data_IF_168863876977
#
_entry.id   IF_168863876977
#
_cell.length_a   1.000
_cell.length_b   1.000
_cell.length_c   1.000
_cell.angle_alpha   90.00
_cell.angle_beta   90.00
_cell.angle_gamma   90.00
#
_symmetry.space_group_name_H-M   'P 1'
#
loop_
_entity.id
_entity.type
_entity.pdbx_description
1 polymer ?
#
# COMPACT_ATOMS: atom_id res chain seq x y z
N UNK A 1 -1.51 -7.00 56.45
CA UNK A 1 -0.52 -6.61 55.03
C UNK A 1 -0.91 -7.37 53.91
N UNK A 2 -1.68 -8.66 53.77
CA UNK A 2 -1.64 -9.42 52.90
C UNK A 2 -2.84 -8.56 51.73
N UNK A 3 -3.91 -7.87 52.11
CA UNK A 3 -5.07 -7.28 51.08
C UNK A 3 -4.24 -6.43 50.37
N UNK A 4 -3.77 -5.51 51.21
CA UNK A 4 -2.92 -4.47 50.37
C UNK A 4 -1.57 -5.13 49.13
N UNK A 5 -0.91 -5.99 49.33
CA UNK A 5 0.21 -6.47 48.42
C UNK A 5 -0.81 -7.02 47.33
N UNK A 6 -1.78 -7.94 47.33
CA UNK A 6 -2.49 -8.81 46.23
C UNK A 6 -2.94 -7.49 45.21
N UNK A 7 -3.81 -6.47 46.23
CA UNK A 7 -4.38 -4.81 45.04
C UNK A 7 -3.09 -4.63 44.45
N UNK A 8 -1.89 -4.32 44.49
CA UNK A 8 -0.08 -3.91 44.11
C UNK A 8 -0.09 -4.98 43.06
N UNK A 9 0.12 -6.32 43.48
CA UNK A 9 0.14 -7.23 42.51
C UNK A 9 -1.10 -7.45 41.31
N UNK A 10 -1.90 -7.28 41.49
CA UNK A 10 -3.05 -6.95 40.44
C UNK A 10 -3.17 -5.66 39.96
N UNK A 11 -2.59 -4.71 40.37
CA UNK A 11 -2.42 -3.12 39.24
C UNK A 11 -1.10 -3.27 39.06
N UNK A 12 -0.26 -4.26 38.75
CA UNK A 12 1.29 -4.61 38.22
C UNK A 12 1.02 -5.68 36.95
N UNK A 13 -0.03 -6.55 37.18
CA UNK A 13 -0.18 -6.81 36.01
C UNK A 13 -1.04 -6.42 34.98
N UNK A 14 -1.68 -5.45 35.37
CA UNK A 14 -2.99 -4.54 33.94
C UNK A 14 -1.73 -4.09 33.44
N UNK A 15 -0.60 -3.38 33.79
CA UNK A 15 0.38 -2.53 33.30
C UNK A 15 0.88 -2.88 31.67
N UNK A 16 1.07 -4.42 31.93
CA UNK A 16 1.97 -5.22 31.22
C UNK A 16 1.30 -5.74 29.59
N UNK A 17 0.00 -5.60 29.46
CA UNK A 17 -0.47 -5.74 28.23
C UNK A 17 -0.71 -4.49 27.57
N UNK A 18 0.05 -3.51 27.20
CA UNK A 18 0.07 -2.82 26.67
C UNK A 18 1.00 -3.60 24.88
N UNK A 19 0.11 -4.23 24.34
CA UNK A 19 0.49 -5.11 23.26
C UNK A 19 0.95 -4.25 22.55
N UNK A 20 2.27 -3.90 22.10
CA UNK A 20 2.94 -3.35 20.84
C UNK A 20 2.31 -3.80 19.71
N UNK A 21 0.95 -2.64 19.62
CA UNK A 21 0.38 -3.53 18.12
C UNK A 21 0.72 -2.53 16.89
N UNK A 22 1.68 -3.45 16.24
CA UNK A 22 2.85 -3.30 15.34
C UNK A 22 1.25 -4.44 14.47
N UNK A 23 1.14 -3.07 13.16
CA UNK A 23 0.07 -3.20 12.31
C UNK A 23 0.58 -3.96 11.08
N UNK A 24 2.12 -3.55 10.57
CA UNK A 24 2.55 -4.26 9.31
C UNK A 24 3.52 -5.14 9.94
N UNK A 25 4.26 -5.67 9.15
CA UNK A 25 4.94 -6.36 8.59
C UNK A 25 5.96 -5.97 8.06
N UNK A 26 6.31 -5.02 7.82
CA UNK A 26 7.17 -4.13 7.05
C UNK A 26 8.50 -4.78 6.76
N UNK A 27 9.18 -5.03 5.28
CA UNK A 27 11.01 -5.24 5.30
C UNK A 27 11.22 -3.83 4.65
N UNK A 28 12.17 -3.70 5.00
CA UNK A 28 12.79 -2.23 4.13
C UNK A 28 14.54 -2.96 3.64
N UNK A 29 14.54 -2.59 2.46
CA UNK A 29 16.03 -2.72 2.08
C UNK A 29 16.05 -1.93 1.38
N UNK A 30 18.07 -1.09 1.15
CA UNK A 30 17.70 -0.63 0.85
C UNK A 30 19.19 -1.21 -0.17
N UNK A 31 19.46 -0.02 -1.06
CA UNK A 31 19.88 -0.72 -2.39
C UNK A 31 20.76 0.63 -2.63
N UNK A 32 21.91 0.50 -2.83
CA UNK A 32 23.04 1.77 -3.02
C UNK A 32 24.00 1.45 -4.56
N UNK A 33 23.65 1.05 -5.64
CA UNK A 33 24.57 0.87 -6.92
C UNK A 33 25.55 1.65 -7.39
N UNK A 34 25.05 2.94 -7.07
CA UNK A 34 25.64 3.78 -8.02
C UNK A 34 26.40 4.60 -7.04
N UNK A 35 26.21 4.23 -5.64
CA UNK A 35 27.08 5.44 -4.21
C UNK A 35 28.29 4.26 -4.43
N UNK A 36 29.78 4.62 -4.40
CA UNK A 36 31.01 4.29 -3.82
C UNK A 36 30.33 4.52 -2.46
N UNK A 37 29.85 3.34 -1.80
CA UNK A 37 29.40 3.25 -0.16
C UNK A 37 30.87 2.78 0.89
N UNK A 38 31.79 3.90 0.91
CA UNK A 38 32.86 3.66 1.66
C UNK A 38 32.55 3.18 3.11
N UNK A 39 31.22 3.78 3.29
CA UNK A 39 30.33 3.37 4.54
C UNK A 39 29.35 2.67 4.67
N UNK A 40 29.39 1.35 4.43
CA UNK A 40 28.10 0.60 4.15
C UNK A 40 27.36 0.41 5.62
N UNK A 41 28.09 0.57 6.94
CA UNK A 41 27.10 0.75 7.92
C UNK A 41 26.20 1.81 8.25
N UNK A 42 26.20 2.97 7.30
CA UNK A 42 25.47 4.21 7.84
C UNK A 42 23.96 3.60 6.91
N UNK A 43 24.08 2.93 6.03
CA UNK A 43 22.63 2.33 5.15
C UNK A 43 22.25 1.35 5.91
N UNK A 44 22.92 0.46 6.63
CA UNK A 44 22.32 -0.66 7.60
C UNK A 44 21.90 -0.20 8.70
N UNK A 45 22.57 0.97 8.91
CA UNK A 45 21.10 1.71 10.27
C UNK A 45 20.46 2.52 10.12
N UNK A 46 20.53 2.87 8.82
CA UNK A 46 19.25 3.69 7.88
C UNK A 46 18.18 2.16 7.84
N UNK A 47 18.45 1.30 7.39
CA UNK A 47 17.22 0.00 6.91
C UNK A 47 16.57 -0.29 8.44
N UNK A 48 17.49 -0.42 9.32
CA UNK A 48 17.16 -1.09 10.41
C UNK A 48 16.19 0.15 11.04
N UNK A 49 16.86 1.57 10.82
CA UNK A 49 15.62 2.39 11.14
C UNK A 49 14.50 2.99 10.76
N UNK A 50 14.03 2.92 9.73
CA UNK A 50 12.95 2.63 8.83
C UNK A 50 12.45 1.56 9.18
N UNK A 51 12.57 0.59 9.39
CA UNK A 51 12.20 -0.90 9.51
C UNK A 51 11.43 -0.38 10.98
N UNK A 52 12.25 -0.23 11.80
CA UNK A 52 11.30 0.08 13.35
C UNK A 52 10.64 0.97 13.53
N UNK A 53 10.60 1.88 12.41
CA UNK A 53 9.85 3.03 12.27
C UNK A 53 8.43 2.63 11.96
N UNK A 54 8.40 1.89 10.78
CA UNK A 54 7.30 1.12 10.33
C UNK A 54 6.20 -0.10 11.07
N UNK A 55 7.53 -0.78 11.78
CA UNK A 55 6.94 -2.25 12.72
C UNK A 55 6.13 -1.45 14.05
N UNK A 56 6.88 -0.84 14.48
CA UNK A 56 6.71 -0.46 16.02
C UNK A 56 5.96 0.58 16.46
N UNK A 57 5.07 1.18 15.40
CA UNK A 57 4.08 2.03 15.14
C UNK A 57 2.92 1.45 15.05
N UNK A 58 1.85 2.32 15.85
CA UNK A 58 0.30 1.73 15.38
C UNK A 58 -0.35 2.72 14.38
N UNK A 59 -0.72 2.24 12.94
CA UNK A 59 -1.50 2.94 12.05
C UNK A 59 -2.71 2.57 11.82
N UNK A 60 -3.57 1.71 12.00
CA UNK A 60 -4.75 1.19 12.19
C UNK A 60 -5.40 1.95 13.71
N UNK A 61 -6.75 2.00 14.06
CA UNK A 61 -7.19 1.78 15.29
C UNK A 61 -7.68 0.39 15.67
N UNK A 62 -7.80 -0.59 14.88
CA UNK A 62 -7.84 -1.96 15.27
C UNK A 62 -7.20 -2.79 16.01
N UNK A 63 -7.76 -3.72 16.72
CA UNK A 63 -6.83 -4.39 17.50
C UNK A 63 -6.06 -5.50 16.07
N UNK A 64 -5.05 -6.08 15.68
CA UNK A 64 -4.59 -6.79 14.63
C UNK A 64 -3.86 -7.66 15.62
N UNK A 65 -4.11 -8.91 15.07
CA UNK A 65 -3.15 -9.63 15.68
C UNK A 65 -1.95 -10.47 15.11
N UNK A 66 -1.24 -11.03 15.48
CA UNK A 66 0.47 -11.14 15.59
C UNK A 66 0.36 -11.69 13.51
N UNK A 67 -0.25 -12.49 13.13
CA UNK A 67 -0.90 -13.10 12.39
C UNK A 67 -1.99 -12.46 10.99
N UNK A 68 -2.59 -11.55 11.54
CA UNK A 68 -3.06 -10.22 11.01
C UNK A 68 -2.56 -9.57 10.15
N UNK A 69 -0.98 -9.63 10.62
CA UNK A 69 -0.54 -8.11 10.09
C UNK A 69 -0.25 -7.83 8.92
N UNK A 70 0.21 -6.54 8.31
CA UNK A 70 -0.05 -6.59 6.93
C UNK A 70 0.79 -6.74 6.26
N UNK A 71 1.52 -7.62 5.34
CA UNK A 71 2.65 -8.08 4.59
C UNK A 71 3.43 -6.73 3.66
N UNK A 72 4.00 -6.04 3.82
CA UNK A 72 4.77 -5.02 3.02
C UNK A 72 6.03 -4.88 2.72
N UNK A 73 6.58 -4.35 1.81
CA UNK A 73 7.86 -4.30 1.63
C UNK A 73 8.42 -3.02 1.07
N UNK A 74 9.30 -2.61 1.37
CA UNK A 74 10.10 -1.14 0.87
C UNK A 74 11.59 -1.56 0.56
N UNK A 75 11.71 -1.15 -1.04
CA UNK A 75 12.84 -1.55 -1.84
C UNK A 75 13.27 0.05 -1.83
N UNK A 76 14.29 0.56 -1.19
CA UNK A 76 14.69 2.40 -1.77
C UNK A 76 16.19 2.27 -2.20
N UNK A 77 16.20 3.02 -3.70
CA UNK A 77 17.06 2.54 -4.12
C UNK A 77 17.66 4.02 -4.06
N UNK A 78 19.07 4.21 -3.39
CA UNK A 78 19.57 5.52 -3.05
C UNK A 78 20.55 5.49 -4.02
N UNK A 79 20.35 6.88 -5.16
CA UNK A 79 20.58 7.07 -6.21
C UNK A 79 22.10 8.03 -5.67
N UNK A 80 22.02 8.94 -5.10
CA UNK A 80 23.29 10.13 -4.21
C UNK A 80 22.95 10.14 -3.12
N UNK A 81 24.32 9.68 -2.48
CA UNK A 81 24.40 10.63 -0.86
C UNK A 81 25.80 11.49 -0.72
N UNK A 82 25.37 12.42 0.04
CA UNK A 82 26.34 13.23 0.47
C UNK A 82 27.59 12.77 1.08
N UNK A 83 27.43 11.65 1.75
CA UNK A 83 28.18 11.33 2.65
C UNK A 83 28.24 11.74 4.54
N UNK A 84 26.98 12.30 4.64
CA UNK A 84 26.08 12.85 5.79
C UNK A 84 24.94 12.59 6.14
N UNK A 85 23.96 13.41 5.60
CA UNK A 85 22.17 13.28 5.63
C UNK A 85 21.69 13.56 4.71
N UNK A 86 21.64 13.71 3.47
CA UNK A 86 21.13 13.93 2.14
C UNK A 86 20.97 12.91 1.21
N UNK A 87 19.94 12.44 0.96
CA UNK A 87 19.92 11.34 0.45
C UNK A 87 18.82 11.15 -1.10
N UNK A 88 19.12 11.10 -2.20
CA UNK A 88 18.39 10.97 -3.33
C UNK A 88 18.09 9.75 -3.52
N UNK A 89 16.82 9.55 -3.71
CA UNK A 89 16.60 8.09 -3.87
C UNK A 89 15.14 8.36 -4.07
N UNK A 90 14.73 6.58 -4.84
CA UNK A 90 12.94 6.20 -5.10
C UNK A 90 12.67 4.85 -4.62
N UNK A 91 11.87 4.91 -4.40
CA UNK A 91 10.93 3.61 -3.73
C UNK A 91 9.91 3.14 -4.44
N UNK A 92 10.33 1.38 -4.33
CA UNK A 92 9.76 0.57 -4.84
C UNK A 92 8.72 0.18 -3.93
N UNK A 93 7.07 0.47 -3.79
CA UNK A 93 6.44 -0.30 -2.28
C UNK A 93 5.40 -0.88 -2.59
N UNK A 94 5.09 -2.16 -1.88
CA UNK A 94 4.30 -3.24 -2.22
C UNK A 94 4.34 -3.73 -1.00
N UNK A 95 2.23 -4.04 -1.04
CA UNK A 95 1.66 -4.68 -0.15
C UNK A 95 1.04 -5.78 -0.53
N UNK A 96 0.49 -6.36 0.24
CA UNK A 96 -0.08 -8.27 -0.30
C UNK A 96 -0.99 -8.29 1.18
N UNK A 97 -1.89 -9.42 0.47
CA UNK A 97 -3.17 -9.62 1.10
C UNK A 97 -3.09 -11.02 0.72
N UNK A 98 -3.38 -11.83 1.96
CA UNK A 98 -3.51 -13.25 1.83
C UNK A 98 -5.03 -13.27 1.54
N UNK A 99 -5.17 -14.62 0.50
CA UNK A 99 -6.40 -15.31 -0.08
C UNK A 99 -6.73 -16.41 0.73
N UNK A 100 -8.03 -16.18 1.47
CA UNK A 100 -8.79 -17.31 2.96
C UNK A 100 -8.14 -18.50 2.17
N UNK A 101 -7.80 -19.70 3.07
CA UNK A 101 -7.91 -20.98 2.42
C UNK A 101 -7.11 -21.32 1.43
N UNK A 102 -5.86 -20.51 1.51
CA UNK A 102 -4.93 -20.88 0.05
C UNK A 102 -3.67 -19.93 0.90
N UNK A 103 -1.97 -20.83 0.02
CA UNK A 103 -1.58 -19.66 0.09
C UNK A 103 -0.86 -18.74 -0.78
N UNK A 104 -1.74 -18.20 -1.29
CA UNK A 104 -1.78 -17.65 -2.39
C UNK A 104 -1.85 -16.06 -1.79
N UNK A 105 -1.06 -14.96 -2.05
CA UNK A 105 -1.05 -13.64 -1.59
C UNK A 105 -1.50 -12.75 -3.00
N UNK A 106 -2.26 -11.80 -2.48
CA UNK A 106 -3.01 -10.95 -3.55
C UNK A 106 -2.36 -10.22 -3.44
N UNK A 107 -1.67 -9.30 -4.92
CA UNK A 107 -0.89 -7.68 -4.39
C UNK A 107 -2.07 -7.07 -4.57
N UNK A 108 -1.43 -6.15 -3.65
CA UNK A 108 -2.76 -5.07 -3.24
C UNK A 108 -2.31 -3.13 -3.40
N UNK A 109 -0.62 -3.28 -3.18
CA UNK A 109 -0.45 -2.27 -3.63
C UNK A 109 1.13 -2.14 -4.43
N UNK A 110 1.04 -1.75 -5.41
CA UNK A 110 2.64 -1.91 -6.48
C UNK A 110 3.04 -0.47 -6.74
N UNK A 111 3.99 0.29 -6.11
CA UNK A 111 4.10 1.37 -6.51
C UNK A 111 5.75 1.79 -6.52
N UNK A 112 5.98 2.52 -7.69
CA UNK A 112 7.38 3.11 -7.92
C UNK A 112 7.45 4.36 -7.73
N UNK A 113 7.64 5.31 -6.92
CA UNK A 113 8.27 6.62 -5.61
C UNK A 113 9.73 7.09 -6.32
N UNK A 114 9.37 7.72 -7.42
CA UNK A 114 10.71 8.40 -8.16
C UNK A 114 10.92 9.62 -6.98
N UNK A 115 10.21 9.84 -6.56
CA UNK A 115 10.83 11.55 -5.41
C UNK A 115 10.53 11.24 -4.38
N UNK A 116 11.71 10.08 -3.92
CA UNK A 116 11.87 9.65 -2.55
C UNK A 116 13.10 10.27 -2.19
N UNK A 117 13.02 11.46 -1.64
CA UNK A 117 14.62 11.79 -1.64
C UNK A 117 13.87 12.80 0.03
N UNK A 118 15.48 12.40 0.73
CA UNK A 118 14.90 12.34 2.20
C UNK A 118 16.40 12.94 3.01
N UNK A 119 16.40 13.43 4.13
CA UNK A 119 17.26 13.92 5.29
C UNK A 119 17.31 12.65 6.01
N UNK A 120 18.49 12.03 6.88
CA UNK A 120 18.51 11.39 8.20
C UNK A 120 20.24 11.29 8.72
N UNK A 121 20.47 11.64 9.72
CA UNK A 121 21.74 11.66 10.36
C UNK A 121 21.82 10.56 11.33
N UNK A 122 22.98 9.46 10.40
CA UNK A 122 22.97 8.05 11.51
C UNK A 122 22.82 8.31 13.15
N UNK A 123 22.31 7.69 13.95
CA UNK A 123 22.13 7.75 15.57
C UNK A 123 20.60 8.41 15.69
N UNK A 124 19.88 9.66 14.82
CA UNK A 124 18.72 9.96 15.05
C UNK A 124 17.73 9.77 14.94
N UNK A 125 16.65 9.45 15.87
CA UNK A 125 15.39 8.89 15.94
C UNK A 125 14.48 9.72 15.06
N UNK A 126 14.15 8.48 14.64
CA UNK A 126 12.71 8.99 13.25
C UNK A 126 11.72 8.82 14.30
N UNK A 127 11.57 10.37 14.76
CA UNK A 127 10.30 11.34 14.97
C UNK A 127 9.11 11.28 14.45
N UNK A 128 8.17 10.74 14.54
CA UNK A 128 6.61 11.59 13.76
C UNK A 128 5.61 12.20 14.46
N UNK A 129 5.18 13.23 13.65
CA UNK A 129 3.82 13.79 14.14
C UNK A 129 2.58 13.42 13.33
N UNK A 130 1.35 13.05 13.50
CA UNK A 130 0.32 13.51 12.49
C UNK A 130 -0.12 14.78 12.71
N UNK A 131 0.28 15.76 13.27
CA UNK A 131 -0.16 17.23 13.10
C UNK A 131 0.87 18.37 12.29
N UNK A 132 1.64 17.94 12.76
CA UNK A 132 3.03 18.96 11.80
C UNK A 132 3.70 17.79 11.01
N UNK A 133 4.57 19.05 10.23
CA UNK A 133 6.22 18.41 9.08
C UNK A 133 6.91 18.42 10.17
N UNK A 134 7.68 17.32 10.79
CA UNK A 134 9.09 17.07 11.07
C UNK A 134 10.17 17.06 10.53
N UNK A 135 10.04 15.80 9.19
CA UNK A 135 11.24 15.34 8.62
C UNK A 135 10.35 14.87 7.61
N UNK A 136 11.07 14.76 6.37
CA UNK A 136 10.34 13.86 4.99
C UNK A 136 10.71 12.74 5.28
N UNK A 137 11.34 12.21 5.82
CA UNK A 137 11.49 10.45 5.67
C UNK A 137 10.32 9.91 6.64
N UNK A 138 10.40 10.68 7.74
CA UNK A 138 8.94 10.26 8.81
C UNK A 138 7.70 10.30 7.84
N UNK A 139 7.28 11.29 7.56
CA UNK A 139 6.20 11.59 6.18
C UNK A 139 6.11 10.72 5.13
N UNK A 140 6.93 10.53 4.43
CA UNK A 140 7.25 9.46 3.65
C UNK A 140 6.42 7.79 4.60
N UNK A 141 7.37 7.81 5.32
CA UNK A 141 6.90 6.03 5.66
C UNK A 141 5.94 6.27 5.93
N UNK A 142 5.22 7.27 6.68
CA UNK A 142 3.67 7.56 7.18
C UNK A 142 2.75 7.66 6.78
N UNK A 143 3.19 8.44 5.56
CA UNK A 143 1.80 8.24 4.56
C UNK A 143 1.99 6.73 3.75
N UNK A 144 3.07 5.92 3.62
CA UNK A 144 2.43 4.90 2.63
C UNK A 144 2.10 3.70 3.40
N UNK A 145 2.70 4.03 5.22
CA UNK A 145 2.20 3.31 5.57
C UNK A 145 0.15 3.37 5.90
N UNK A 146 0.05 4.71 6.19
CA UNK A 146 -1.54 4.84 5.82
C UNK A 146 -2.06 4.37 4.76
N UNK A 147 -1.29 4.60 3.48
CA UNK A 147 -1.87 3.96 2.48
C UNK A 147 -1.85 2.34 1.75
N UNK A 148 -1.40 1.71 2.94
CA UNK A 148 -1.21 0.22 2.61
C UNK A 148 -2.40 -0.06 4.18
N UNK A 149 -2.89 0.29 5.02
CA UNK A 149 -3.38 0.14 5.79
C UNK A 149 -4.94 0.41 5.29
N UNK A 150 -4.85 1.02 4.42
CA UNK A 150 -5.99 2.01 4.28
C UNK A 150 -6.90 0.81 2.64
N UNK A 151 -5.65 0.40 2.04
CA UNK A 151 -5.85 -0.52 0.93
C UNK A 151 -6.49 -2.10 1.61
N UNK A 152 -5.51 -2.16 2.72
CA UNK A 152 -5.87 -3.78 3.14
C UNK A 152 -7.36 -3.59 3.59
N UNK A 153 -7.84 -2.35 4.25
CA UNK A 153 -9.22 -2.20 5.14
C UNK A 153 -10.54 -1.84 3.95
N UNK A 154 -10.05 -1.43 2.88
CA UNK A 154 -11.12 -1.79 1.65
C UNK A 154 -11.17 -3.08 0.54
N UNK A 155 -9.93 -3.97 1.03
CA UNK A 155 -10.59 -5.29 0.72
C UNK A 155 -11.20 -5.95 1.61
N UNK A 156 -11.33 -5.59 2.69
CA UNK A 156 -12.19 -6.29 3.93
C UNK A 156 -13.86 -5.97 4.32
N UNK A 157 -13.61 -4.62 4.07
CA UNK A 157 -14.93 -3.29 4.10
C UNK A 157 -15.17 -2.73 2.97
N UNK A 158 -16.60 -2.52 1.88
CA UNK A 158 -16.49 -1.75 1.33
C UNK A 158 -16.39 -0.10 2.20
N UNK A 159 -15.21 0.77 1.07
CA UNK A 159 -14.36 1.80 1.88
C UNK A 159 -14.36 1.71 3.36
N UNK A 160 -14.01 1.05 3.70
CA UNK A 160 -13.19 0.78 5.06
C UNK A 160 -11.99 1.58 5.05
N UNK A 161 -11.34 1.14 4.17
CA UNK A 161 -9.73 2.50 3.91
C UNK A 161 -10.06 3.76 4.14
N UNK A 162 -11.16 4.46 4.46
CA UNK A 162 -11.65 6.32 4.19
C UNK A 162 -11.00 6.62 5.07
N UNK A 163 -11.20 6.70 6.76
CA UNK A 163 -10.17 6.68 7.74
C UNK A 163 -8.96 7.14 7.48
N UNK A 164 -8.38 5.94 7.02
CA UNK A 164 -6.57 5.83 6.50
C UNK A 164 -5.80 6.99 5.83
N UNK A 165 -7.10 6.79 4.54
CA UNK A 165 -6.44 7.41 3.41
C UNK A 165 -6.59 9.48 3.75
N UNK A 166 -7.93 9.36 4.76
CA UNK A 166 -7.83 10.80 5.49
C UNK A 166 -6.65 11.06 6.30
N UNK A 167 -6.00 10.15 6.98
CA UNK A 167 -4.37 10.66 7.82
C UNK A 167 -3.66 10.54 6.71
N UNK A 168 -3.59 9.55 5.95
CA UNK A 168 -2.73 10.00 4.10
C UNK A 168 -2.73 11.38 3.88
N UNK A 169 -3.95 11.55 3.39
CA UNK A 169 -3.93 13.17 3.12
C UNK A 169 -3.26 14.56 4.26
N UNK A 170 -3.37 14.33 5.48
CA UNK A 170 -3.22 14.87 6.33
C UNK A 170 -2.07 14.60 6.46
N UNK A 171 -1.34 13.57 6.36
CA UNK A 171 0.59 13.85 6.29
C UNK A 171 0.79 14.28 4.70
N UNK A 172 0.01 14.06 3.92
CA UNK A 172 0.36 15.25 2.49
C UNK A 172 0.17 16.63 2.96
N UNK A 173 -0.62 17.05 3.59
CA UNK A 173 -0.94 18.30 3.83
C UNK A 173 0.17 19.31 4.59
N UNK A 174 0.17 17.97 5.49
CA UNK A 174 1.73 18.63 6.19
C UNK A 174 2.83 19.11 5.71
N UNK A 175 3.03 17.89 4.78
CA UNK A 175 4.39 17.81 3.57
C UNK A 175 4.46 18.81 3.33
N UNK A 176 3.56 19.80 2.37
CA UNK A 176 3.04 20.49 0.87
C UNK A 176 4.37 21.75 1.62
N UNK A 177 4.89 22.34 2.56
CA UNK A 177 5.79 23.12 3.27
C UNK A 177 7.15 22.23 2.92
N UNK A 178 7.48 21.33 2.38
CA UNK A 178 8.65 20.84 2.76
C UNK A 178 9.39 21.26 1.11
N UNK A 179 10.36 20.77 0.89
CA UNK A 179 11.43 21.71 -0.20
C UNK A 179 11.66 20.37 -0.82
N UNK A 180 10.75 18.92 -0.68
CA UNK A 180 10.75 17.74 -1.61
C UNK A 180 10.22 17.49 -2.27
N UNK A 181 9.85 17.19 -3.45
CA UNK A 181 9.12 16.68 -4.59
C UNK A 181 8.04 15.87 -4.40
N UNK A 182 6.67 15.73 -4.83
CA UNK A 182 5.63 14.98 -4.95
C UNK A 182 4.68 15.34 -4.36
N UNK A 183 5.07 16.04 -3.31
CA UNK A 183 3.62 16.74 -2.58
C UNK A 183 2.49 17.10 -3.12
N UNK A 184 3.07 18.33 -3.80
CA UNK A 184 2.30 18.87 -4.52
C UNK A 184 1.34 18.80 -5.88
N UNK A 185 0.89 19.26 -5.87
CA UNK A 185 -0.52 19.00 -7.42
C UNK A 185 0.40 19.19 -9.00
N UNK A 186 1.31 20.71 -8.80
CA UNK A 186 1.36 21.10 -10.10
C UNK A 186 2.79 20.58 -10.52
N UNK A 187 3.46 19.99 -9.81
CA UNK A 187 4.99 18.87 -9.86
C UNK A 187 4.49 18.04 -10.98
N UNK A 188 3.53 17.23 -10.62
CA UNK A 188 3.41 16.14 -11.80
C UNK A 188 1.65 15.41 -11.29
N UNK A 189 1.47 14.79 -12.56
CA UNK A 189 0.41 14.06 -12.44
C UNK A 189 0.28 12.97 -11.92
N UNK A 190 1.55 11.96 -11.84
CA UNK A 190 2.01 11.26 -11.40
C UNK A 190 2.58 11.15 -9.69
N UNK A 191 2.06 11.60 -8.75
CA UNK A 191 2.76 11.68 -7.37
C UNK A 191 1.92 11.47 -6.29
N UNK A 192 2.52 11.39 -5.35
CA UNK A 192 1.76 11.10 -3.92
C UNK A 192 0.79 11.96 -3.71
N UNK A 193 0.48 13.50 -4.24
CA UNK A 193 -0.91 14.12 -4.08
C UNK A 193 -2.06 13.82 -4.48
N UNK A 194 -1.85 12.99 -6.09
CA UNK A 194 -2.72 12.83 -6.87
C UNK A 194 -3.29 11.42 -6.09
N UNK A 195 -2.46 10.51 -5.78
CA UNK A 195 -2.66 9.01 -5.29
C UNK A 195 -3.68 9.56 -4.16
N UNK A 196 -3.38 9.88 -3.30
CA UNK A 196 -4.45 9.90 -2.58
C UNK A 196 -5.90 10.68 -2.30
N UNK A 197 -5.46 11.77 -3.50
CA UNK A 197 -6.91 12.74 -3.70
C UNK A 197 -7.31 11.69 -4.57
N UNK A 198 -7.21 10.76 -5.09
CA UNK A 198 -8.10 10.05 -6.25
C UNK A 198 -8.69 9.19 -5.05
N UNK A 199 -8.03 8.71 -4.18
CA UNK A 199 -8.82 7.49 -3.13
C UNK A 199 -9.78 8.06 -2.36
N UNK A 200 -9.76 9.33 -2.27
CA UNK A 200 -10.91 9.92 -1.48
C UNK A 200 -11.95 10.65 -1.95
N UNK A 201 -11.27 10.78 -3.48
CA UNK A 201 -12.78 10.98 -4.54
C UNK A 201 -13.47 10.32 -4.89
N UNK A 202 -15.11 10.73 -4.55
CA UNK A 202 -16.08 9.95 -5.12
C UNK A 202 -16.21 9.37 -6.58
N UNK A 203 -15.31 9.81 -7.51
CA UNK A 203 -15.46 9.50 -9.01
C UNK A 203 -14.76 8.28 -8.93
N UNK A 204 -14.03 7.86 -7.72
CA UNK A 204 -13.21 6.55 -7.89
C UNK A 204 -13.43 5.42 -6.90
N UNK A 205 -14.83 5.59 -6.40
CA UNK A 205 -15.65 4.50 -5.70
C UNK A 205 -16.07 3.40 -6.38
N UNK A 206 -16.52 3.59 -7.27
CA UNK A 206 -16.37 2.12 -8.22
C UNK A 206 -15.32 1.08 -8.30
N UNK A 207 -13.94 2.12 -8.36
CA UNK A 207 -12.91 1.01 -8.18
C UNK A 207 -12.99 0.90 -6.69
N UNK A 208 -13.02 1.39 -5.67
CA UNK A 208 -12.79 1.02 -4.48
C UNK A 208 -14.19 -0.37 -3.97
N UNK A 209 -15.13 -0.16 -4.23
CA UNK A 209 -16.12 -1.28 -4.60
C UNK A 209 -15.77 -2.45 -5.19
N UNK A 210 -15.28 -2.23 -6.50
CA UNK A 210 -14.30 -3.17 -7.30
C UNK A 210 -13.75 -3.71 -6.59
N UNK A 211 -12.94 -3.29 -5.55
CA UNK A 211 -11.61 -3.84 -4.80
C UNK A 211 -11.84 -4.58 -3.76
N UNK A 212 -12.89 -4.07 -3.22
CA UNK A 212 -13.62 -5.22 -2.22
C UNK A 212 -14.32 -6.49 -2.26
N UNK A 213 -15.40 -6.23 -3.42
CA UNK A 213 -15.86 -7.59 -3.54
C UNK A 213 -15.01 -8.58 -4.74
N UNK A 214 -14.02 -8.01 -5.36
CA UNK A 214 -13.23 -8.51 -5.69
C UNK A 214 -12.41 -9.36 -5.23
N UNK A 215 -11.85 -9.09 -4.13
CA UNK A 215 -11.11 -9.94 -2.77
C UNK A 215 -12.13 -10.85 -2.06
N UNK A 216 -13.68 -10.27 -1.58
CA UNK A 216 -14.22 -10.87 -0.74
C UNK A 216 -15.30 -12.01 -1.61
N UNK A 217 -15.48 -11.66 -2.84
CA UNK A 217 -16.53 -12.58 -3.45
C UNK A 217 -15.82 -13.32 -4.84
N UNK A 218 -14.90 -13.19 -5.02
CA UNK A 218 -13.71 -13.72 -5.92
C UNK A 218 -12.87 -14.40 -5.30
N UNK A 219 -11.78 -13.50 -4.98
CA UNK A 219 -10.48 -14.60 -4.78
C UNK A 219 -10.92 -15.65 -3.33
N UNK A 220 -11.17 -14.83 -2.45
CA UNK A 220 -11.93 -16.03 -0.83
C UNK A 220 -12.53 -16.79 -1.26
N UNK A 221 -13.27 -16.47 -2.58
CA UNK A 221 -14.43 -17.73 -2.71
C UNK A 221 -13.99 -18.57 -3.57
N UNK A 222 -12.61 -18.69 -4.25
CA UNK A 222 -12.04 -19.07 -5.65
C UNK A 222 -11.40 -20.65 -4.96
N UNK A 223 -11.34 -21.17 -3.64
CA UNK A 223 -10.82 -22.78 -3.29
C UNK A 223 -12.17 -23.36 -2.98
N UNK A 224 -13.22 -22.51 -3.05
CA UNK A 224 -14.80 -23.05 -2.58
C UNK A 224 -15.19 -23.42 -3.94
N UNK A 225 -15.42 -22.93 -4.74
CA UNK A 225 -16.06 -22.92 -6.03
C UNK A 225 -15.53 -21.87 -7.10
N UNK A 226 -14.60 -22.43 -7.88
CA UNK A 226 -13.97 -21.76 -8.63
C UNK A 226 -14.78 -20.88 -10.19
N UNK A 227 -15.77 -21.60 -10.35
CA UNK A 227 -16.83 -21.35 -11.53
C UNK A 227 -18.03 -20.13 -11.14
N UNK A 228 -18.12 -20.24 -9.99
CA UNK A 228 -19.33 -19.56 -9.10
C UNK A 228 -18.14 -18.07 -8.93
N UNK A 229 -16.79 -17.92 -8.36
CA UNK A 229 -15.82 -17.12 -8.66
C UNK A 229 -16.08 -16.55 -9.77
N UNK A 230 -15.78 -17.20 -10.86
CA UNK A 230 -15.22 -16.64 -11.96
C UNK A 230 -16.44 -16.02 -12.88
N UNK A 231 -17.72 -16.16 -12.36
CA UNK A 231 -18.90 -15.90 -12.73
C UNK A 231 -19.14 -14.27 -12.14
N UNK A 232 -19.04 -14.45 -10.82
CA UNK A 232 -19.14 -13.23 -10.14
C UNK A 232 -18.18 -12.07 -10.84
N UNK A 233 -16.61 -12.48 -10.88
CA UNK A 233 -15.69 -11.57 -11.30
C UNK A 233 -16.35 -10.83 -12.55
N UNK A 234 -17.30 -11.56 -13.91
CA UNK A 234 -17.72 -10.93 -14.80
C UNK A 234 -18.54 -10.45 -14.77
N UNK A 235 -19.32 -10.45 -13.59
CA UNK A 235 -20.17 -9.62 -12.95
C UNK A 235 -19.70 -8.24 -12.86
N UNK A 236 -18.52 -8.15 -12.03
CA UNK A 236 -17.91 -6.86 -11.06
C UNK A 236 -17.22 -6.54 -12.14
N UNK A 237 -16.82 -6.79 -13.20
CA UNK A 237 -15.80 -5.95 -14.30
C UNK A 237 -16.34 -4.64 -14.99
N UNK A 238 -17.68 -4.34 -15.48
CA UNK A 238 -18.65 -3.39 -15.73
C UNK A 238 -18.54 -2.08 -14.46
N UNK A 239 -17.89 -2.63 -13.63
CA UNK A 239 -17.27 -1.54 -12.33
C UNK A 239 -16.21 -0.33 -12.72
N UNK A 240 -15.18 -1.60 -13.18
CA UNK A 240 -13.85 -0.99 -14.40
C UNK A 240 -14.42 0.02 -15.44
N UNK A 241 -14.90 -0.11 -15.90
CA UNK A 241 -15.33 0.84 -16.98
C UNK A 241 -16.37 1.94 -16.53
N UNK A 242 -16.69 2.35 -15.73
CA UNK A 242 -17.48 3.47 -14.89
C UNK A 242 -15.90 4.56 -14.31
N UNK A 243 -15.07 3.94 -14.15
CA UNK A 243 -13.91 4.63 -13.42
C UNK A 243 -13.03 5.33 -14.93
N UNK A 244 -13.04 4.43 -15.97
CA UNK A 244 -12.15 4.84 -17.22
C UNK A 244 -12.55 6.10 -17.26
N UNK A 245 -13.76 6.27 -17.92
CA UNK A 245 -14.46 7.88 -18.56
C UNK A 245 -14.09 8.88 -17.94
N UNK A 246 -13.85 8.97 -16.73
CA UNK A 246 -13.43 10.06 -15.99
C UNK A 246 -11.83 9.82 -15.59
N UNK A 247 -11.06 9.06 -15.54
CA UNK A 247 -9.81 8.46 -15.22
C UNK A 247 -8.87 7.83 -15.58
N UNK A 248 -8.77 7.96 -16.98
CA UNK A 248 -7.76 7.50 -17.72
C UNK A 248 -6.22 8.49 -17.70
N UNK A 249 -5.20 7.96 -17.46
CA UNK A 249 -4.23 8.25 -16.13
C UNK A 249 -3.97 9.18 -14.76
N UNK A 250 -5.55 8.41 -14.42
CA UNK A 250 -5.25 9.16 -12.80
C UNK A 250 -4.18 8.48 -11.81
N UNK A 251 -3.83 8.80 -10.61
CA UNK A 251 -2.48 8.04 -9.82
C UNK A 251 -3.00 6.84 -9.36
N UNK A 252 -4.35 6.83 -9.15
CA UNK A 252 -4.90 5.64 -8.20
C UNK A 252 -5.04 4.46 -9.06
N UNK A 253 -5.87 5.03 -10.57
CA UNK A 253 -6.39 3.81 -11.07
C UNK A 253 -4.35 2.70 -11.64
N UNK A 254 -3.31 3.59 -12.02
CA UNK A 254 -2.12 3.06 -12.73
C UNK A 254 -1.64 2.49 -11.39
N UNK A 255 -2.21 2.60 -10.63
CA UNK A 255 -1.70 1.93 -9.18
C UNK A 255 -2.03 0.50 -8.78
N UNK A 256 -3.61 0.67 -9.32
CA UNK A 256 -4.22 -0.44 -8.87
C UNK A 256 -4.34 -1.48 -10.01
N UNK A 257 -3.96 -1.08 -11.48
CA UNK A 257 -3.89 -2.11 -12.78
C UNK A 257 -2.22 -2.22 -12.68
N UNK A 258 -1.46 -1.87 -12.25
CA UNK A 258 0.20 -2.60 -11.30
C UNK A 258 0.06 -3.69 -10.93
N UNK A 259 -0.47 -3.29 -9.31
CA UNK A 259 -0.98 -4.52 -9.02
C UNK A 259 -2.08 -5.12 -9.27
N UNK A 260 -2.81 -5.14 -10.20
CA UNK A 260 -3.68 -6.66 -10.36
C UNK A 260 -4.04 -7.03 -11.92
N UNK A 261 -3.28 -5.93 -13.11
CA UNK A 261 -3.48 -6.61 -14.10
C UNK A 261 -2.96 -8.05 -14.39
N UNK A 262 -1.90 -8.40 -13.41
CA UNK A 262 -1.43 -9.82 -14.38
C UNK A 262 -2.66 -10.88 -13.49
N UNK A 263 -3.00 -10.88 -12.51
CA UNK A 263 -3.85 -11.16 -11.73
C UNK A 263 -5.41 -11.37 -12.15
N UNK A 264 -5.67 -10.36 -13.06
CA UNK A 264 -6.88 -10.26 -13.51
C UNK A 264 -6.84 -10.99 -14.75
N UNK A 265 -5.48 -10.62 -15.74
CA UNK A 265 -5.50 -11.60 -16.58
C UNK A 265 -4.98 -13.20 -16.50
N UNK A 266 -4.34 -13.51 -15.46
CA UNK A 266 -4.62 -15.25 -14.87
C UNK A 266 -5.58 -15.76 -14.75
N UNK A 267 -6.92 -15.06 -14.15
CA UNK A 267 -8.22 -15.62 -13.91
C UNK A 267 -9.30 -15.62 -15.10
N UNK A 268 -9.07 -14.15 -15.95
CA UNK A 268 -9.31 -14.35 -17.47
C UNK A 268 -8.91 -15.27 -18.14
N UNK A 269 -7.78 -15.55 -18.19
CA UNK A 269 -6.66 -16.72 -19.00
C UNK A 269 -8.00 -17.96 -19.27
N UNK A 270 -8.35 -18.25 -17.71
CA UNK A 270 -9.02 -19.59 -17.89
C UNK A 270 -10.65 -19.33 -17.86
N UNK A 271 -11.40 -18.21 -18.52
CA UNK A 271 -12.32 -18.67 -19.15
C UNK A 271 -12.11 -18.73 -20.37
N UNK A 272 -13.84 -18.97 -21.68
CA UNK A 272 -14.16 -19.18 -22.22
C UNK A 272 -15.06 -18.76 -23.28
N UNK A 273 -15.38 -18.64 -24.32
CA UNK A 273 -16.04 -18.33 -25.24
C UNK A 273 -16.56 -16.89 -25.23
N UNK A 274 -17.91 -16.40 -24.97
CA UNK A 274 -18.14 -14.95 -25.14
C UNK A 274 -17.71 -14.28 -24.08
N UNK A 275 -17.89 -14.95 -22.85
CA UNK A 275 -17.61 -14.54 -21.46
C UNK A 275 -16.41 -13.68 -21.51
N UNK A 276 -15.12 -14.52 -22.03
CA UNK A 276 -14.03 -14.10 -22.16
C UNK A 276 -13.79 -12.74 -22.94
N UNK A 277 -14.30 -12.60 -24.00
CA UNK A 277 -13.94 -11.90 -24.86
C UNK A 277 -14.67 -10.49 -24.39
N UNK A 278 -15.44 -10.54 -24.07
CA UNK A 278 -16.45 -9.47 -22.79
C UNK A 278 -15.54 -8.62 -21.97
N UNK A 279 -14.98 -9.95 -21.21
CA UNK A 279 -13.73 -9.51 -20.19
C UNK A 279 -12.54 -8.69 -20.67
N UNK A 280 -12.14 -9.40 -21.47
CA UNK A 280 -10.69 -9.09 -22.79
C UNK A 280 -11.19 -7.16 -22.71
N UNK A 281 -12.55 -7.51 -23.26
CA UNK A 281 -12.96 -5.76 -23.77
C UNK A 281 -12.75 -4.61 -22.90
N UNK A 282 -13.56 -5.29 -21.86
CA UNK A 282 -13.51 -4.23 -20.57
C UNK A 282 -12.35 -3.82 -20.26
N UNK A 283 -11.32 -4.60 -20.07
CA UNK A 283 -9.88 -4.40 -19.55
C UNK A 283 -9.17 -3.75 -20.31
N UNK A 284 -9.38 -3.95 -21.68
CA UNK A 284 -8.43 -3.34 -22.34
C UNK A 284 -8.79 -1.95 -22.40
N UNK A 285 -10.20 -1.39 -22.28
CA UNK A 285 -10.56 -0.37 -21.85
C UNK A 285 -10.42 0.47 -20.78
N UNK A 286 -10.40 -0.10 -19.72
CA UNK A 286 -10.19 0.41 -18.52
C UNK A 286 -9.10 0.24 -17.84
N UNK A 287 -7.67 -0.21 -18.59
CA UNK A 287 -6.33 -0.58 -18.25
C UNK A 287 -5.76 -0.61 -20.49
N UNK A 288 -5.72 0.76 -20.91
CA UNK A 288 -5.24 0.70 -21.73
C UNK A 288 -3.67 0.52 -21.87
N UNK A 289 -2.84 0.60 -20.66
CA UNK A 289 -1.48 0.42 -20.35
C UNK A 289 -0.63 -0.98 -20.54
N UNK A 290 -1.75 -2.08 -20.04
CA UNK A 290 -1.68 -3.11 -20.10
C UNK A 290 -2.94 -3.99 -21.45
N UNK A 291 -3.51 -3.58 -22.50
CA UNK A 291 -3.94 -4.37 -23.31
C UNK A 291 -3.26 -5.23 -23.96
N UNK A 292 -2.31 -5.12 -24.69
CA UNK A 292 -1.69 -6.05 -24.56
C UNK A 292 -1.56 -7.33 -24.34
N UNK A 293 -1.28 -7.12 -22.73
CA UNK A 293 -1.36 -8.48 -21.92
C UNK A 293 -2.98 -9.03 -22.14
N UNK A 294 -3.90 -8.48 -22.01
CA UNK A 294 -5.34 -8.89 -22.33
C UNK A 294 -5.21 -9.34 -23.58
N UNK A 295 -4.98 -8.91 -24.65
CA UNK A 295 -5.12 -9.72 -25.89
C UNK A 295 -4.80 -10.72 -26.21
N UNK A 296 -3.13 -10.26 -25.49
CA UNK A 296 -2.37 -11.71 -25.76
C UNK A 296 -3.05 -13.68 -24.71
N UNK A 297 -3.63 -13.01 -23.66
CA UNK A 297 -4.34 -14.52 -23.27
C UNK A 297 -5.95 -14.78 -24.65
N UNK A 298 -6.24 -14.15 -25.33
CA UNK A 298 -7.27 -14.34 -26.05
C UNK A 298 -7.57 -15.31 -27.32
N UNK A 299 -5.64 -15.70 -27.29
CA UNK A 299 -5.79 -16.80 -28.16
C UNK A 299 -5.41 -18.13 -27.59
N UNK A 300 -5.07 -18.02 -26.18
CA UNK A 300 -5.16 -19.37 -24.77
C UNK A 300 -6.62 -19.91 -24.57
#
# INVERSE_FOLDING_TARGET
MTRTFVSFLLFSIATLAQAWAQDLNARVQILSPQVQATNKRAFDVLQQAMTDFLNNKKWSNQQILPEERIDCSFVITVKEWDGSSNYKAEAQIISTRPIYNTTYNSPILTLSDKNFDFTYTEGEPLDFSAQQYLSNITSLLAYYAYLIVGLDADSFSEKGGTPYYTLAQNVLNNAQTANFAGWKSIESMNNRFWLVNNMLDNNYEPLRSFSYRYHLDVLDKMADNQNASKRKLIDLLPLLAKVDRMAQGAMYNQAFFTAKSDELANLIGGLTGPEKIKAINILSEADPGNSNKYETIKSL
#
